data_IF_425830569520
#
_entry.id   IF_425830569520
#
_cell.length_a   1.000
_cell.length_b   1.000
_cell.length_c   1.000
_cell.angle_alpha   90.00
_cell.angle_beta   90.00
_cell.angle_gamma   90.00
#
_symmetry.space_group_name_H-M   'P 1'
#
loop_
_entity.id
_entity.type
_entity.pdbx_description
1 polymer ?
#
# COMPACT_ATOMS: atom_id res chain seq x y z
N UNK A 1 0.02 -19.98 15.05
CA UNK A 1 0.66 -19.63 13.88
C UNK A 1 1.39 -20.46 13.55
N UNK A 2 0.95 -21.88 13.86
CA UNK A 2 1.48 -23.10 12.24
C UNK A 2 0.75 -22.76 10.64
N UNK A 3 -0.57 -22.13 11.34
CA UNK A 3 -1.88 -22.07 9.86
C UNK A 3 -2.40 -20.68 9.75
N UNK A 4 -0.76 -19.81 9.75
CA UNK A 4 -1.11 -18.70 9.93
C UNK A 4 -0.63 -18.17 8.10
N UNK A 5 -1.42 -17.15 7.42
CA UNK A 5 -0.89 -16.60 6.15
C UNK A 5 0.26 -16.30 5.81
N UNK A 6 1.17 -16.50 5.00
CA UNK A 6 2.06 -15.36 4.44
C UNK A 6 2.25 -14.30 4.69
N UNK A 7 1.42 -13.03 4.21
CA UNK A 7 1.75 -12.00 4.64
C UNK A 7 1.56 -11.78 6.43
N UNK A 8 0.82 -12.84 6.98
CA UNK A 8 1.09 -12.36 8.33
C UNK A 8 2.76 -12.77 9.09
N UNK A 9 3.31 -13.77 8.20
CA UNK A 9 4.70 -13.66 8.75
C UNK A 9 5.26 -12.70 8.21
N UNK A 10 5.42 -12.02 7.00
CA UNK A 10 6.41 -10.99 6.61
C UNK A 10 5.52 -9.86 7.55
N UNK A 11 4.27 -9.66 7.85
CA UNK A 11 4.02 -8.71 8.72
C UNK A 11 4.71 -8.60 10.20
N UNK A 12 4.79 -9.68 10.48
CA UNK A 12 5.24 -9.67 11.88
C UNK A 12 7.17 -9.50 11.81
N UNK A 13 7.43 -10.05 10.66
CA UNK A 13 9.23 -9.56 10.40
C UNK A 13 9.14 -8.24 10.50
N UNK A 14 8.79 -7.48 9.46
CA UNK A 14 8.78 -6.05 9.65
C UNK A 14 8.01 -5.75 10.52
N UNK A 15 7.31 -5.73 11.51
CA UNK A 15 7.16 -4.88 13.14
C UNK A 15 8.11 -5.47 13.59
N UNK A 16 8.79 -6.82 13.67
CA UNK A 16 9.96 -6.72 14.71
C UNK A 16 11.24 -5.84 14.32
N UNK A 17 11.50 -5.55 12.86
CA UNK A 17 12.53 -4.56 12.22
C UNK A 17 12.56 -3.19 12.81
N UNK A 18 10.86 -2.78 12.31
CA UNK A 18 10.20 -1.52 12.82
C UNK A 18 10.63 -0.93 14.73
N UNK A 19 10.44 -1.84 15.17
CA UNK A 19 10.32 -1.92 16.46
C UNK A 19 11.93 -1.30 17.09
N UNK A 20 12.93 -2.57 16.73
CA UNK A 20 14.08 -2.74 16.65
C UNK A 20 14.64 -0.85 16.22
N UNK A 21 14.13 -0.86 15.12
CA UNK A 21 14.70 0.59 14.28
C UNK A 21 14.45 1.72 15.16
N UNK A 22 12.69 1.67 15.49
CA UNK A 22 12.51 2.83 16.37
C UNK A 22 12.95 2.78 17.78
N UNK A 23 14.01 1.46 18.26
CA UNK A 23 14.33 1.25 19.79
C UNK A 23 13.01 1.32 20.23
N UNK A 24 11.96 0.90 20.11
CA UNK A 24 10.53 0.92 20.84
C UNK A 24 10.75 -0.16 21.76
N UNK A 25 10.02 0.49 23.29
CA UNK A 25 10.61 -1.46 24.23
C UNK A 25 9.14 -1.38 24.48
N UNK A 26 7.85 -1.94 24.48
CA UNK A 26 6.73 -2.04 25.12
C UNK A 26 7.02 -1.71 27.07
N UNK A 27 7.72 -2.41 27.49
CA UNK A 27 8.45 -2.64 28.98
C UNK A 27 8.50 -1.17 29.19
N UNK A 28 8.36 -0.11 28.63
CA UNK A 28 8.53 1.04 28.52
C UNK A 28 7.17 2.42 29.00
N UNK A 29 6.64 1.46 27.98
CA UNK A 29 5.22 2.12 27.35
C UNK A 29 4.00 1.85 27.92
N UNK A 30 3.20 2.83 28.38
CA UNK A 30 1.82 2.77 28.22
C UNK A 30 0.91 1.25 27.14
N UNK A 31 0.73 0.42 27.34
CA UNK A 31 0.48 -0.77 25.99
C UNK A 31 -1.44 0.00 25.71
N UNK A 32 -2.43 0.50 27.03
CA UNK A 32 -3.41 1.27 26.29
C UNK A 32 -3.33 2.18 25.11
N UNK A 33 -2.18 3.33 25.30
CA UNK A 33 -1.80 4.22 24.33
C UNK A 33 -1.43 3.54 22.90
N UNK A 34 -0.74 2.59 23.23
CA UNK A 34 -0.35 2.05 21.82
C UNK A 34 -1.16 1.42 20.90
N UNK A 35 -1.46 1.97 19.65
CA UNK A 35 -2.70 1.10 18.94
C UNK A 35 -1.76 0.66 17.51
N UNK A 36 -2.70 -0.05 16.75
CA UNK A 36 -2.76 -1.02 15.59
C UNK A 36 -3.57 -0.24 14.21
N UNK A 37 -3.31 0.34 13.80
CA UNK A 37 -4.38 0.46 12.11
C UNK A 37 -3.07 -0.12 11.11
N UNK A 38 -3.57 -1.00 10.56
CA UNK A 38 -2.73 -2.02 9.55
C UNK A 38 -3.91 -2.48 8.27
N UNK A 39 -3.15 -2.33 7.43
CA UNK A 39 -3.82 -3.28 5.69
C UNK A 39 -3.62 -4.70 5.75
N UNK A 40 -4.45 -5.30 5.43
CA UNK A 40 -3.96 -6.93 5.34
C UNK A 40 -4.95 -7.14 4.41
N UNK A 41 -4.35 -7.53 3.17
CA UNK A 41 -4.73 -7.84 1.91
C UNK A 41 -5.31 -9.05 1.14
N UNK A 42 -5.08 -9.97 2.26
CA UNK A 42 -5.03 -11.80 1.85
C UNK A 42 -6.19 -12.30 2.13
N UNK A 43 -6.75 -12.83 0.62
CA UNK A 43 -7.03 -14.22 0.60
C UNK A 43 -6.66 -15.41 0.70
N UNK A 44 -5.84 -15.82 1.21
CA UNK A 44 -5.17 -16.87 1.22
C UNK A 44 -6.62 -17.87 1.30
N UNK A 45 -7.29 -18.17 0.27
CA UNK A 45 -7.92 -19.43 0.20
C UNK A 45 -7.34 -20.78 0.56
N UNK A 46 -7.73 -21.53 1.46
CA UNK A 46 -7.46 -23.25 1.51
C UNK A 46 -7.42 -23.57 0.22
N UNK A 47 -6.83 -22.86 -1.03
CA UNK A 47 -7.12 -23.57 -2.60
C UNK A 47 -7.46 -25.30 -2.68
N UNK A 48 -6.67 -25.59 -1.92
CA UNK A 48 -6.59 -27.51 -1.96
C UNK A 48 -7.80 -28.05 -1.20
N UNK A 49 -8.86 -27.28 0.21
CA UNK A 49 -9.46 -27.87 0.33
C UNK A 49 -10.70 -27.30 0.39
N UNK A 50 -10.85 -26.30 -0.22
CA UNK A 50 -11.99 -25.30 -1.45
C UNK A 50 -12.19 -26.29 -2.08
N UNK A 51 -11.25 -26.65 -3.27
CA UNK A 51 -11.46 -27.51 -4.61
C UNK A 51 -12.09 -29.43 -4.38
N UNK A 52 -11.36 -29.35 -2.86
CA UNK A 52 -11.68 -30.68 -2.53
C UNK A 52 -13.14 -31.05 -1.96
N UNK A 53 -13.68 -29.55 -1.37
CA UNK A 53 -15.13 -29.87 -0.76
C UNK A 53 -15.91 -29.46 -2.02
N UNK A 54 -15.63 -28.73 -3.07
CA UNK A 54 -16.21 -27.97 -4.55
C UNK A 54 -16.07 -29.32 -5.24
N UNK A 55 -15.37 -29.90 -5.75
CA UNK A 55 -15.87 -31.85 -6.35
C UNK A 55 -16.27 -32.19 -6.12
N UNK A 56 -15.94 -33.18 -4.30
CA UNK A 56 -17.06 -34.17 -3.92
C UNK A 56 -18.07 -33.78 -3.58
N UNK A 57 -18.56 -32.27 -3.76
CA UNK A 57 -19.95 -32.17 -3.76
C UNK A 57 -21.00 -31.59 -4.83
N UNK A 58 -20.38 -31.92 -6.26
CA UNK A 58 -20.70 -31.99 -7.40
C UNK A 58 -21.99 -33.17 -7.47
N UNK A 59 -23.34 -32.52 -7.36
CA UNK A 59 -24.53 -33.55 -7.79
C UNK A 59 -24.37 -33.96 -8.56
N UNK A 60 -25.21 -35.63 -9.33
CA UNK A 60 -25.39 -36.47 -9.79
C UNK A 60 -25.50 -36.14 -11.81
N UNK A 61 -25.09 -34.53 -11.83
CA UNK A 61 -25.08 -34.36 -13.30
C UNK A 61 -23.87 -33.83 -13.58
N UNK A 62 -22.96 -33.36 -12.77
CA UNK A 62 -21.41 -33.04 -12.66
C UNK A 62 -21.55 -31.64 -13.23
N UNK A 63 -22.83 -30.46 -13.15
CA UNK A 63 -22.84 -29.19 -13.45
C UNK A 63 -23.15 -28.51 -12.24
N UNK A 64 -23.45 -28.59 -10.76
CA UNK A 64 -23.93 -28.02 -9.86
C UNK A 64 -23.41 -28.87 -9.16
N UNK A 65 -22.81 -27.19 -7.91
CA UNK A 65 -22.61 -27.77 -6.30
C UNK A 65 -23.85 -28.28 -5.98
N UNK A 66 -24.05 -29.27 -4.97
CA UNK A 66 -25.00 -29.60 -3.99
C UNK A 66 -24.87 -29.30 -2.88
N UNK A 67 -25.33 -27.77 -2.39
CA UNK A 67 -25.21 -26.93 -1.26
C UNK A 67 -25.80 -27.74 -0.05
N UNK A 68 -26.25 -28.89 -0.14
CA UNK A 68 -26.14 -29.66 1.07
C UNK A 68 -25.15 -30.47 1.66
N UNK A 69 -24.52 -31.51 0.48
CA UNK A 69 -23.27 -31.73 0.27
C UNK A 69 -22.27 -31.14 0.21
N UNK A 70 -21.97 -29.62 0.19
CA UNK A 70 -21.68 -28.74 0.35
C UNK A 70 -21.04 -28.73 2.05
N UNK A 71 -22.21 -28.48 2.83
CA UNK A 71 -22.30 -28.21 4.04
C UNK A 71 -21.56 -29.43 4.81
N UNK A 72 -21.68 -30.65 4.23
CA UNK A 72 -21.18 -31.73 4.80
C UNK A 72 -20.02 -32.16 4.98
N UNK A 73 -19.47 -32.16 3.29
CA UNK A 73 -17.77 -32.36 2.66
C UNK A 73 -17.15 -31.27 3.17
N UNK A 74 -17.55 -30.08 3.48
CA UNK A 74 -16.74 -28.59 4.21
C UNK A 74 -15.96 -29.25 5.33
N UNK A 75 -16.73 -29.75 6.20
CA UNK A 75 -16.08 -30.46 8.04
C UNK A 75 -15.16 -31.31 7.27
N UNK A 76 -14.91 -32.03 6.51
CA UNK A 76 -14.01 -32.99 6.15
C UNK A 76 -12.39 -32.55 5.36
N UNK A 77 -12.81 -31.28 4.60
CA UNK A 77 -11.84 -30.75 3.90
C UNK A 77 -10.89 -29.27 4.54
N UNK A 78 -11.96 -28.63 5.22
CA UNK A 78 -11.42 -27.00 5.39
C UNK A 78 -11.76 -27.36 7.50
N UNK A 79 -10.70 -26.93 7.61
CA UNK A 79 -9.92 -26.59 9.39
C UNK A 79 -10.46 -25.33 9.76
N UNK A 80 -11.37 -25.13 10.26
CA UNK A 80 -11.87 -24.02 11.12
C UNK A 80 -10.76 -22.61 11.35
N UNK A 81 -9.64 -23.60 11.96
CA UNK A 81 -8.78 -22.39 12.27
C UNK A 81 -7.74 -21.92 11.28
N UNK A 82 -7.88 -23.00 10.05
CA UNK A 82 -6.96 -22.29 9.02
C UNK A 82 -8.15 -21.31 8.25
N UNK A 83 -9.09 -21.32 8.49
CA UNK A 83 -10.09 -20.52 8.16
C UNK A 83 -9.96 -19.32 8.41
N UNK A 84 -10.36 -19.29 9.73
CA UNK A 84 -9.71 -18.25 10.66
C UNK A 84 -8.47 -17.04 10.12
N UNK A 85 -7.75 -17.69 9.95
CA UNK A 85 -6.19 -17.27 9.93
C UNK A 85 -6.43 -16.44 8.71
N UNK A 86 -7.04 -16.53 7.46
CA UNK A 86 -7.39 -16.04 6.53
C UNK A 86 -7.99 -14.47 6.71
N UNK A 87 -8.85 -14.37 7.41
CA UNK A 87 -9.49 -13.23 7.40
C UNK A 87 -8.56 -11.86 7.74
N UNK A 88 -8.60 -10.82 7.36
CA UNK A 88 -7.96 -9.62 7.47
C UNK A 88 -7.77 -9.06 9.22
N UNK A 89 -8.52 -9.42 10.23
CA UNK A 89 -8.29 -9.18 11.51
C UNK A 89 -7.43 -10.02 12.01
N UNK A 90 -7.05 -11.19 11.50
CA UNK A 90 -6.30 -11.70 12.23
C UNK A 90 -4.36 -11.53 12.58
N UNK A 91 -4.18 -10.94 11.33
CA UNK A 91 -2.90 -9.90 11.04
C UNK A 91 -2.31 -9.12 11.91
N UNK A 92 -3.85 -8.08 12.56
CA UNK A 92 -3.70 -7.17 13.61
C UNK A 92 -3.43 -8.30 15.29
N UNK A 93 -4.40 -9.22 15.19
CA UNK A 93 -4.69 -9.84 16.19
C UNK A 93 -3.38 -10.34 16.60
N UNK A 94 -2.31 -11.21 15.84
CA UNK A 94 -0.90 -11.43 16.22
C UNK A 94 -0.40 -10.47 16.26
N UNK A 95 -0.11 -9.50 15.32
CA UNK A 95 0.03 -8.38 15.72
C UNK A 95 0.38 -7.74 17.50
N UNK A 96 -0.85 -7.53 17.95
CA UNK A 96 -1.40 -7.15 19.02
C UNK A 96 -0.92 -8.08 20.25
N UNK A 97 -1.21 -9.48 20.01
CA UNK A 97 -0.59 -10.65 20.44
C UNK A 97 0.84 -10.53 21.24
N UNK A 98 1.97 -10.57 20.27
CA UNK A 98 2.86 -10.70 20.08
C UNK A 98 3.37 -9.37 20.84
N UNK A 99 3.05 -8.17 20.34
CA UNK A 99 4.14 -6.67 20.88
C UNK A 99 2.94 -6.24 22.16
N UNK A 100 2.00 -7.29 22.86
CA UNK A 100 1.06 -7.14 24.45
C UNK A 100 0.28 -5.41 23.84
N UNK A 101 -0.10 -5.22 22.69
CA UNK A 101 -0.49 -4.02 22.72
C UNK A 101 -1.88 -4.40 23.20
N UNK A 102 -2.82 -3.48 24.06
CA UNK A 102 -3.92 -3.02 24.20
C UNK A 102 -4.38 -1.90 23.98
N UNK A 103 -4.14 -0.73 23.18
CA UNK A 103 -5.08 0.13 22.58
C UNK A 103 -5.82 -0.23 21.89
N UNK A 104 -6.49 0.91 20.98
CA UNK A 104 -7.35 0.46 20.32
C UNK A 104 -6.86 -0.25 18.63
N UNK A 105 -7.53 -1.13 17.89
CA UNK A 105 -6.88 -2.00 17.32
C UNK A 105 -8.00 -1.89 15.65
N UNK A 106 -7.10 -1.74 14.87
CA UNK A 106 -8.19 -1.44 13.46
C UNK A 106 -7.41 -2.28 12.06
N UNK A 107 -8.00 -2.62 11.20
CA UNK A 107 -7.82 -3.10 9.67
C UNK A 107 -8.51 -2.40 9.15
N UNK A 108 -7.97 -2.21 7.67
CA UNK A 108 -8.83 -1.86 6.57
C UNK A 108 -8.18 -2.91 5.16
N UNK A 109 -9.06 -2.29 4.27
CA UNK A 109 -8.65 -3.59 3.18
C UNK A 109 -9.38 -2.74 1.98
N UNK A 110 -8.69 -1.40 1.32
CA UNK A 110 -8.68 -0.20 0.30
C UNK A 110 -8.05 -0.55 -0.98
N UNK A 111 -8.25 -1.96 -1.64
CA UNK A 111 -6.91 -2.71 -2.32
C UNK A 111 -5.93 -1.98 -2.63
N UNK A 112 -5.51 -1.44 -2.94
CA UNK A 112 -3.98 -0.78 -3.50
C UNK A 112 -3.76 0.44 -2.67
N UNK A 113 -4.37 0.74 -2.30
CA UNK A 113 -4.66 2.45 -1.55
C UNK A 113 -4.79 1.81 0.01
N UNK A 114 -4.86 0.69 0.50
CA UNK A 114 -5.41 0.36 1.60
C UNK A 114 -3.78 0.75 2.68
N UNK A 115 -2.67 0.24 2.80
CA UNK A 115 -1.70 0.61 3.88
C UNK A 115 -1.60 2.53 3.49
N UNK A 116 -1.51 2.87 2.47
CA UNK A 116 -1.77 5.13 2.74
C UNK A 116 -2.61 4.90 3.46
N UNK A 117 -3.56 4.56 3.65
CA UNK A 117 -5.53 5.06 4.39
C UNK A 117 -4.80 4.11 5.80
N UNK A 118 -4.42 3.04 6.27
CA UNK A 118 -4.26 2.43 7.34
C UNK A 118 -3.14 3.56 8.13
N UNK A 119 -2.21 4.48 7.52
CA UNK A 119 -1.40 5.22 8.18
C UNK A 119 -1.78 6.66 8.02
N UNK A 120 -2.86 6.76 6.92
CA UNK A 120 -3.22 8.35 7.31
C UNK A 120 -4.26 7.98 8.54
N UNK A 121 -5.20 7.12 8.33
CA UNK A 121 -5.96 6.87 9.79
C UNK A 121 -5.24 6.79 11.32
N UNK A 122 -4.20 6.08 11.18
CA UNK A 122 -3.60 6.03 12.27
C UNK A 122 -3.04 7.78 12.95
N UNK A 123 -2.09 8.39 11.64
CA UNK A 123 -1.77 9.70 11.97
C UNK A 123 -2.75 10.53 12.40
N UNK A 124 -4.42 10.20 11.80
CA UNK A 124 -5.47 11.26 13.05
C UNK A 124 -5.41 10.57 13.77
N UNK A 125 -5.31 8.97 14.42
CA UNK A 125 -5.57 8.92 16.05
C UNK A 125 -4.93 9.44 16.66
N UNK A 126 -3.68 9.45 16.41
CA UNK A 126 -2.33 10.61 17.17
C UNK A 126 -2.52 11.94 17.41
N UNK A 127 -3.41 12.22 16.36
CA UNK A 127 -3.13 13.60 16.34
C UNK A 127 -4.55 14.46 17.21
N UNK A 128 -5.60 13.66 17.42
CA UNK A 128 -6.75 13.67 18.02
C UNK A 128 -6.47 13.16 19.32
N UNK A 129 -4.66 12.80 19.60
CA UNK A 129 -4.67 12.14 20.99
C UNK A 129 -5.13 11.08 21.39
N UNK A 130 -5.94 10.07 20.63
CA UNK A 130 -6.46 8.54 21.49
C UNK A 130 -5.13 7.95 21.57
N UNK A 131 -4.03 8.06 21.01
CA UNK A 131 -2.93 7.28 21.02
C UNK A 131 -1.51 7.93 21.03
N UNK A 132 -0.42 7.06 21.87
CA UNK A 132 0.66 8.01 21.48
C UNK A 132 1.65 7.82 20.62
N UNK A 133 1.66 5.77 19.93
CA UNK A 133 2.63 5.49 19.05
C UNK A 133 1.32 4.29 18.63
N UNK A 134 1.17 4.11 17.14
CA UNK A 134 0.48 3.72 16.20
C UNK A 134 1.64 2.79 15.46
N UNK A 135 1.46 1.38 15.46
CA UNK A 135 2.20 0.52 14.43
C UNK A 135 0.93 0.27 13.51
N UNK A 136 1.63 0.99 12.24
CA UNK A 136 0.75 1.04 10.85
C UNK A 136 1.60 0.43 9.68
N UNK A 137 0.92 0.07 8.78
CA UNK A 137 1.53 -0.14 7.28
C UNK A 137 0.57 -1.57 6.47
N UNK A 138 0.89 -1.96 5.53
CA UNK A 138 0.27 -3.32 5.14
C UNK A 138 0.93 -4.84 4.75
N UNK A 139 0.15 -4.97 4.04
CA UNK A 139 0.81 -7.00 4.06
C UNK A 139 0.01 -7.28 3.07
N UNK A 140 0.74 -7.87 1.84
CA UNK A 140 0.04 -8.52 1.03
C UNK A 140 0.48 -10.18 0.55
N UNK A 141 -0.03 -11.13 0.11
CA UNK A 141 0.71 -12.28 -0.27
C UNK A 141 -0.62 -12.57 -1.24
N UNK A 142 -0.79 -12.50 -2.66
CA UNK A 142 -1.46 -13.25 -3.36
C UNK A 142 -0.98 -13.62 -5.08
N UNK A 143 0.25 -14.26 -5.06
CA UNK A 143 0.99 -14.92 -5.37
C UNK A 143 1.35 -16.16 -5.29
N UNK A 144 -0.18 -16.63 -5.60
CA UNK A 144 -0.37 -18.54 -6.28
C UNK A 144 -1.57 -18.16 -7.06
N UNK A 145 -1.58 -19.78 -7.35
CA UNK A 145 -2.71 -19.66 -8.84
C UNK A 145 -3.64 -18.96 -9.07
N UNK A 146 -4.69 -19.17 -7.98
CA UNK A 146 -5.86 -18.38 -7.97
C UNK A 146 -5.91 -16.88 -7.84
N UNK A 147 -4.59 -16.58 -7.10
CA UNK A 147 -4.76 -14.59 -7.20
C UNK A 147 -4.19 -14.43 -7.95
N UNK A 148 -3.51 -14.77 -8.87
CA UNK A 148 -2.74 -14.93 -10.68
C UNK A 148 -3.85 -14.44 -11.20
N UNK A 149 -4.66 -16.11 -11.34
CA UNK A 149 -5.86 -16.15 -12.22
C UNK A 149 -6.81 -14.94 -12.76
N UNK A 150 -7.11 -14.05 -11.14
CA UNK A 150 -8.15 -13.16 -10.68
C UNK A 150 -7.52 -11.99 -10.95
N UNK A 151 -6.38 -11.73 -10.84
CA UNK A 151 -5.73 -10.10 -12.06
C UNK A 151 -5.73 -10.24 -12.86
N UNK A 152 -5.07 -11.91 -13.64
CA UNK A 152 -5.33 -11.90 -15.28
C UNK A 152 -6.60 -11.68 -15.55
N UNK A 153 -7.57 -12.58 -15.13
CA UNK A 153 -8.79 -11.78 -15.66
C UNK A 153 -9.50 -10.53 -15.71
N UNK A 154 -8.89 -9.30 -14.83
CA UNK A 154 -9.00 -8.50 -15.02
C UNK A 154 -7.75 -7.62 -15.56
N UNK A 155 -7.31 -8.22 -16.15
CA UNK A 155 -6.61 -7.63 -17.48
C UNK A 155 -5.54 -6.91 -17.11
N UNK A 156 -4.95 -6.66 -16.00
CA UNK A 156 -3.88 -5.43 -15.21
C UNK A 156 -2.76 -6.09 -15.13
N UNK A 157 -2.57 -7.42 -15.33
CA UNK A 157 -1.16 -7.98 -15.44
C UNK A 157 -0.36 -7.94 -16.64
N UNK A 158 0.99 -7.37 -16.61
CA UNK A 158 1.58 -7.57 -17.47
C UNK A 158 2.07 -8.83 -18.44
N UNK A 159 1.66 -8.99 -19.43
CA UNK A 159 2.12 -9.57 -20.56
C UNK A 159 3.63 -10.41 -20.68
N UNK A 160 4.57 -9.61 -20.60
CA UNK A 160 6.00 -9.41 -20.85
C UNK A 160 6.63 -10.97 -20.26
N UNK A 161 6.27 -11.95 -20.34
CA UNK A 161 7.11 -13.15 -19.96
C UNK A 161 8.18 -13.23 -20.25
N UNK A 162 8.65 -13.02 -21.98
CA UNK A 162 9.61 -12.91 -22.57
C UNK A 162 11.38 -12.33 -22.08
N UNK A 163 10.62 -11.24 -21.36
CA UNK A 163 11.47 -10.12 -20.84
C UNK A 163 11.10 -9.60 -19.21
N UNK A 164 10.88 -10.72 -18.22
CA UNK A 164 10.19 -10.44 -16.94
C UNK A 164 11.09 -8.92 -16.27
N UNK A 165 12.23 -8.80 -16.11
CA UNK A 165 12.67 -7.93 -15.27
C UNK A 165 12.29 -6.47 -15.92
N UNK A 166 12.36 -6.19 -17.19
CA UNK A 166 11.69 -5.10 -18.09
C UNK A 166 9.81 -5.15 -18.23
N UNK A 167 9.48 -5.88 -17.22
CA UNK A 167 7.86 -6.29 -18.01
C UNK A 167 6.92 -4.96 -16.98
N UNK A 168 7.72 -4.71 -15.60
CA UNK A 168 7.16 -3.63 -14.90
C UNK A 168 7.81 -2.29 -15.04
N UNK A 169 7.24 -1.02 -16.08
CA UNK A 169 7.35 0.15 -16.42
C UNK A 169 6.43 1.10 -16.75
N UNK A 170 6.07 1.55 -15.67
CA UNK A 170 5.56 2.96 -15.03
C UNK A 170 5.80 3.60 -16.06
N UNK A 171 4.48 4.84 -17.01
CA UNK A 171 4.71 5.26 -17.66
C UNK A 171 5.31 5.56 -19.27
N UNK A 172 5.77 4.90 -19.04
CA UNK A 172 6.21 4.05 -20.72
C UNK A 172 5.18 3.64 -21.41
N UNK A 173 5.22 4.11 -22.88
CA UNK A 173 4.34 4.36 -23.88
C UNK A 173 4.14 2.49 -24.14
N UNK A 174 4.80 1.80 -24.16
CA UNK A 174 4.66 0.69 -24.07
C UNK A 174 3.92 -0.42 -22.87
N UNK A 175 3.45 0.07 -21.90
CA UNK A 175 3.65 -0.01 -20.39
C UNK A 175 2.19 -1.06 -20.79
N UNK A 176 1.65 -2.26 -20.46
CA UNK A 176 0.99 -3.30 -20.43
C UNK A 176 0.18 -4.24 -19.27
N UNK A 177 0.63 -3.08 -17.90
CA UNK A 177 -0.10 -3.81 -16.74
C UNK A 177 0.85 -3.76 -15.67
N UNK A 178 0.67 -4.29 -14.62
CA UNK A 178 2.08 -4.18 -13.56
C UNK A 178 2.11 -5.77 -13.34
N UNK A 179 3.47 -6.05 -12.63
CA UNK A 179 3.58 -7.34 -11.94
C UNK A 179 3.30 -7.45 -10.32
N UNK A 180 2.78 -8.09 -10.32
CA UNK A 180 1.98 -8.90 -8.78
C UNK A 180 3.53 -9.00 -7.98
N UNK A 181 3.46 -8.52 -7.03
CA UNK A 181 4.23 -8.76 -5.80
C UNK A 181 3.67 -8.94 -4.68
N UNK A 182 4.43 -9.32 -3.56
CA UNK A 182 4.18 -9.71 -2.14
C UNK A 182 5.13 -9.32 -1.47
N UNK A 183 4.67 -8.78 -0.07
CA UNK A 183 5.31 -8.45 1.47
C UNK A 183 5.11 -7.33 2.12
N UNK A 184 5.54 -6.98 3.37
CA UNK A 184 4.88 -5.99 4.40
C UNK A 184 5.94 -4.95 4.39
N UNK A 185 5.25 -3.87 4.90
CA UNK A 185 6.30 -2.37 5.21
C UNK A 185 5.37 -2.25 6.91
N UNK A 186 6.41 -1.96 7.46
CA UNK A 186 5.73 -1.51 8.94
C UNK A 186 6.23 -0.20 9.05
N UNK A 187 5.44 1.06 9.65
CA UNK A 187 5.87 2.08 10.32
C UNK A 187 5.69 2.36 11.85
N UNK A 188 6.20 2.90 12.54
CA UNK A 188 5.87 2.90 13.80
C UNK A 188 5.65 4.33 13.92
N UNK A 189 4.10 4.86 14.34
CA UNK A 189 3.98 6.34 13.85
C UNK A 189 4.33 6.50 15.50
N UNK A 190 4.51 8.00 15.66
CA UNK A 190 4.81 8.32 17.12
C UNK A 190 4.23 10.08 16.95
N UNK A 191 3.52 10.08 18.36
CA UNK A 191 3.92 11.70 18.77
C UNK A 191 4.80 12.51 19.13
N UNK A 192 5.09 13.85 18.09
CA UNK A 192 6.71 13.98 18.24
C UNK A 192 7.30 13.84 19.61
N UNK A 193 6.59 15.11 20.83
CA UNK A 193 6.90 14.83 21.90
C UNK A 193 7.13 14.07 22.63
N UNK A 194 5.87 13.02 22.55
CA UNK A 194 6.68 11.37 23.07
C UNK A 194 7.83 11.10 22.33
N UNK A 195 8.09 11.00 21.24
CA UNK A 195 8.95 10.62 20.16
C UNK A 195 10.58 10.95 20.75
N UNK A 196 10.40 12.41 21.04
CA UNK A 196 11.54 13.31 21.52
C UNK A 196 12.21 13.02 23.08
N UNK A 197 10.73 12.80 23.48
CA UNK A 197 11.18 12.21 25.24
C UNK A 197 12.25 11.41 25.48
N UNK A 198 11.71 10.28 24.37
CA UNK A 198 12.94 8.53 24.94
C UNK A 198 13.60 8.82 23.87
N UNK A 199 14.42 10.03 23.01
CA UNK A 199 15.52 10.19 21.96
C UNK A 199 15.32 9.09 20.90
N UNK A 200 13.88 8.71 20.33
CA UNK A 200 13.63 8.28 19.10
C UNK A 200 14.51 8.72 17.77
N UNK A 201 14.95 8.18 17.05
CA UNK A 201 15.48 8.51 15.84
C UNK A 201 13.99 9.13 15.02
N UNK A 202 13.92 10.02 14.35
CA UNK A 202 12.46 10.34 13.48
C UNK A 202 13.59 10.39 12.35
N UNK A 203 12.64 10.20 11.09
CA UNK A 203 12.97 9.77 9.88
C UNK A 203 12.28 10.94 9.19
N UNK A 204 10.93 11.76 9.34
CA UNK A 204 10.36 12.90 9.35
C UNK A 204 9.08 12.46 10.00
N UNK A 205 8.26 13.97 9.46
CA UNK A 205 6.64 14.05 9.71
C UNK A 205 5.59 14.33 8.84
N UNK A 206 4.79 12.99 9.41
CA UNK A 206 3.35 13.36 8.52
C UNK A 206 2.54 14.43 8.31
N UNK A 207 2.03 15.09 7.89
CA UNK A 207 1.84 16.37 7.80
C UNK A 207 0.61 16.19 7.32
N UNK A 208 0.36 15.99 5.85
CA UNK A 208 -0.88 15.78 5.24
C UNK A 208 -1.33 14.31 4.84
N UNK A 209 -2.30 14.41 5.06
CA UNK A 209 -3.17 13.09 4.35
C UNK A 209 -4.67 13.51 4.21
N UNK A 210 -4.80 13.01 2.65
CA UNK A 210 -6.14 13.17 2.01
C UNK A 210 -7.11 12.10 1.28
N UNK A 211 -8.03 12.12 1.60
CA UNK A 211 -9.13 10.43 1.17
C UNK A 211 -10.02 10.90 0.47
N UNK A 212 -10.58 10.09 -0.72
CA UNK A 212 -11.52 10.31 -1.20
C UNK A 212 -11.75 9.08 -2.41
N UNK A 213 -13.05 9.36 -2.76
CA UNK A 213 -13.37 7.96 -3.73
C UNK A 213 -13.79 8.67 -5.23
N UNK A 214 -13.49 8.00 -6.71
CA UNK A 214 -13.95 8.52 -7.89
C UNK A 214 -15.80 8.30 -7.58
N UNK A 215 -16.23 7.13 -7.30
CA UNK A 215 -17.45 7.09 -7.41
C UNK A 215 -18.16 6.89 -9.11
N UNK A 216 -17.18 6.12 -9.53
CA UNK A 216 -16.59 6.16 -11.02
C UNK A 216 -17.10 4.50 -11.50
N UNK A 217 -15.86 3.56 -11.50
CA UNK A 217 -15.92 2.35 -11.92
C UNK A 217 -15.34 1.15 -10.70
N UNK A 218 -15.96 -0.21 -10.96
CA UNK A 218 -14.85 -0.82 -10.25
C UNK A 218 -13.40 -1.05 -10.34
N UNK A 219 -12.84 -0.68 -11.42
CA UNK A 219 -11.34 -1.16 -11.33
C UNK A 219 -10.84 0.14 -12.34
N UNK A 220 -11.82 1.21 -13.00
CA UNK A 220 -11.36 2.07 -13.82
C UNK A 220 -11.46 3.11 -12.85
N UNK A 221 -10.41 4.82 -12.85
CA UNK A 221 -10.50 5.73 -12.08
C UNK A 221 -11.34 6.37 -12.95
N UNK A 222 -12.21 7.68 -12.58
CA UNK A 222 -12.77 8.96 -13.20
C UNK A 222 -11.57 9.51 -14.28
N UNK A 223 -12.20 9.69 -15.53
CA UNK A 223 -11.29 9.79 -16.57
C UNK A 223 -10.83 11.61 -16.47
N UNK A 224 -11.50 12.18 -15.71
CA UNK A 224 -11.12 13.40 -15.40
C UNK A 224 -10.00 13.43 -14.43
N UNK A 225 -10.13 12.48 -13.53
CA UNK A 225 -8.84 12.37 -12.40
C UNK A 225 -9.20 13.01 -11.15
N UNK A 226 -10.31 13.66 -11.27
CA UNK A 226 -11.27 14.66 -9.92
C UNK A 226 -10.67 14.16 -9.01
N UNK A 227 -11.11 12.66 -8.22
CA UNK A 227 -10.63 12.44 -7.08
C UNK A 227 -9.00 11.98 -6.97
N UNK A 228 -8.31 11.61 -7.90
CA UNK A 228 -7.34 11.74 -7.11
C UNK A 228 -6.84 13.37 -7.18
N UNK A 229 -7.44 14.46 -7.87
CA UNK A 229 -7.04 15.88 -7.86
C UNK A 229 -7.67 16.10 -6.00
N UNK A 230 -8.49 15.68 -6.04
CA UNK A 230 -9.10 16.08 -4.17
C UNK A 230 -8.78 15.26 -3.19
N UNK A 231 -7.91 14.17 -4.14
CA UNK A 231 -6.83 13.78 -2.42
C UNK A 231 -5.65 14.09 -2.12
N UNK A 232 -5.53 14.80 -3.81
CA UNK A 232 -3.84 15.67 -3.36
C UNK A 232 -3.90 16.59 -2.60
N UNK A 233 -5.05 17.89 -3.23
CA UNK A 233 -5.47 18.85 -2.66
C UNK A 233 -5.75 18.73 -1.28
N UNK A 234 -6.20 17.44 -0.49
CA UNK A 234 -6.46 17.71 0.57
C UNK A 234 -5.73 17.44 1.36
N UNK A 235 -4.75 16.75 0.70
CA UNK A 235 -3.17 16.39 1.54
C UNK A 235 -2.59 17.60 2.17
N UNK A 236 -2.54 18.49 0.98
CA UNK A 236 -1.95 19.62 0.37
C UNK A 236 -2.76 21.01 1.67
N UNK A 237 -3.72 20.67 1.57
CA UNK A 237 -4.23 21.55 2.57
C UNK A 237 -4.27 21.39 4.34
N UNK A 238 -4.30 20.16 4.64
CA UNK A 238 -3.76 19.36 5.77
C UNK A 238 -2.44 19.93 6.37
N UNK A 239 -1.59 19.71 5.17
CA UNK A 239 -0.14 20.25 5.40
C UNK A 239 0.12 21.41 5.75
N UNK A 240 -0.92 22.27 5.51
CA UNK A 240 -1.12 23.82 5.12
C UNK A 240 0.17 24.11 3.93
N UNK A 241 0.53 22.97 3.50
CA UNK A 241 1.49 23.37 1.90
C UNK A 241 1.16 23.59 0.80
N UNK A 242 1.56 24.42 -0.46
CA UNK A 242 1.30 24.37 -1.43
C UNK A 242 1.71 23.56 -1.86
N UNK A 243 1.48 23.86 -3.60
CA UNK A 243 2.26 22.73 -4.79
C UNK A 243 3.62 23.30 -4.98
N UNK A 244 4.06 24.38 -4.81
CA UNK A 244 5.60 25.45 -4.62
C UNK A 244 6.49 24.28 -3.68
N UNK A 245 5.81 23.45 -2.53
CA UNK A 245 7.15 23.55 -1.13
C UNK A 245 7.16 21.67 -1.55
N UNK A 246 6.52 21.10 -2.56
CA UNK A 246 6.50 20.02 -2.80
C UNK A 246 7.72 19.54 -3.88
N UNK A 247 8.78 18.76 -3.25
CA UNK A 247 10.27 18.40 -3.61
C UNK A 247 10.24 17.02 -4.69
N UNK A 248 9.39 16.11 -4.43
CA UNK A 248 9.16 14.60 -4.82
C UNK A 248 8.00 14.25 -4.65
N UNK A 249 7.54 13.62 -5.76
CA UNK A 249 6.15 13.10 -5.66
C UNK A 249 6.60 11.24 -6.18
N UNK A 250 6.42 10.60 -4.94
CA UNK A 250 5.97 8.85 -5.34
C UNK A 250 4.99 8.81 -5.65
N UNK A 251 5.03 8.64 -7.27
CA UNK A 251 3.41 8.41 -7.68
C UNK A 251 3.00 6.80 -7.45
N UNK A 252 1.51 6.39 -7.59
CA UNK A 252 0.89 5.28 -7.85
C UNK A 252 1.83 4.42 -8.92
N UNK A 253 1.82 4.97 -9.88
CA UNK A 253 2.88 4.77 -11.15
C UNK A 253 2.70 3.00 -11.50
N UNK A 254 1.73 2.31 -11.84
CA UNK A 254 1.25 0.70 -11.94
C UNK A 254 1.56 0.23 -13.15
N UNK A 255 2.04 0.83 -14.10
CA UNK A 255 2.24 0.53 -15.43
C UNK A 255 1.03 0.07 -16.17
N UNK A 256 0.13 1.21 -15.79
CA UNK A 256 -1.43 0.63 -16.49
C UNK A 256 -1.54 1.55 -17.27
N UNK A 257 -2.32 1.57 -18.60
CA UNK A 257 -2.53 2.50 -19.20
C UNK A 257 -3.54 3.38 -19.20
N UNK A 258 -4.37 3.30 -18.05
CA UNK A 258 -5.10 3.99 -17.40
C UNK A 258 -4.92 5.43 -16.50
N UNK A 259 -4.18 4.17 -15.48
CA UNK A 259 -3.98 4.96 -14.12
C UNK A 259 -2.92 6.06 -14.54
N UNK A 260 -1.81 5.17 -15.29
CA UNK A 260 -0.13 6.26 -15.21
C UNK A 260 -0.87 7.43 -16.06
N UNK A 261 -1.90 7.17 -17.00
CA UNK A 261 -2.12 9.08 -17.69
C UNK A 261 -3.07 9.48 -16.66
N UNK A 262 -4.26 9.17 -16.17
CA UNK A 262 -5.09 9.79 -15.04
C UNK A 262 -4.49 10.56 -14.08
N UNK A 263 -3.14 10.11 -13.62
CA UNK A 263 -2.56 10.38 -12.36
C UNK A 263 -1.44 11.59 -13.14
N UNK A 264 -0.84 11.34 -14.28
CA UNK A 264 -0.43 12.19 -14.85
C UNK A 264 -1.18 13.71 -15.00
N UNK A 265 -2.42 13.39 -14.88
CA UNK A 265 -3.63 14.30 -15.39
C UNK A 265 -4.20 15.22 -13.92
N UNK A 266 -3.68 14.28 -13.19
CA UNK A 266 -4.01 15.15 -12.26
C UNK A 266 -3.13 15.65 -11.07
N UNK A 267 -1.77 15.18 -11.29
CA UNK A 267 -0.76 15.71 -11.07
C UNK A 267 -0.29 17.36 -11.40
N UNK A 268 -0.98 17.54 -12.94
CA UNK A 268 -0.75 18.74 -13.93
C UNK A 268 -1.94 19.78 -13.94
N UNK A 269 -3.27 18.77 -13.10
CA UNK A 269 -4.43 19.95 -12.52
C UNK A 269 -3.79 20.31 -11.56
N UNK A 270 -3.27 19.90 -10.44
CA UNK A 270 -3.37 20.30 -8.65
C UNK A 270 -1.86 21.23 -9.01
N UNK A 271 -0.43 20.61 -9.39
CA UNK A 271 1.05 21.80 -9.63
C UNK A 271 0.67 22.63 -10.80
N UNK A 272 0.14 22.52 -11.94
CA UNK A 272 -0.17 23.39 -13.02
C UNK A 272 1.53 23.30 -13.49
N UNK A 273 1.92 24.36 -13.73
CA UNK A 273 3.21 24.71 -14.35
C UNK A 273 4.31 24.18 -13.62
N UNK A 274 4.30 23.88 -12.55
CA UNK A 274 5.20 23.40 -11.50
C UNK A 274 5.67 21.74 -11.23
N UNK A 275 4.13 21.23 -12.02
CA UNK A 275 4.45 19.52 -12.27
C UNK A 275 5.45 19.11 -13.20
N UNK A 276 5.88 20.25 -14.23
CA UNK A 276 6.99 19.53 -14.94
C UNK A 276 8.20 19.93 -14.78
N UNK A 277 8.25 20.49 -12.96
CA UNK A 277 9.90 20.87 -12.47
C UNK A 277 10.18 19.37 -11.29
N UNK A 278 9.04 19.32 -10.92
CA UNK A 278 8.91 18.14 -9.81
C UNK A 278 9.33 16.82 -10.78
N UNK A 279 10.47 16.04 -9.91
CA UNK A 279 10.58 14.86 -9.70
C UNK A 279 9.40 14.13 -9.66
N UNK A 280 9.13 13.10 -10.11
CA UNK A 280 8.11 12.12 -10.41
C UNK A 280 8.28 10.58 -10.11
N UNK A 281 8.08 9.60 -9.27
CA UNK A 281 8.73 8.43 -9.95
C UNK A 281 7.82 7.24 -9.39
N UNK A 282 8.00 6.13 -9.99
CA UNK A 282 6.98 4.66 -9.31
C UNK A 282 8.29 3.93 -9.32
N UNK A 283 8.27 3.16 -7.73
CA UNK A 283 9.38 2.50 -7.18
C UNK A 283 8.68 1.09 -7.67
N UNK A 284 7.53 0.77 -7.91
CA UNK A 284 6.96 -0.59 -9.04
C UNK A 284 7.42 -0.72 -9.63
N UNK A 285 8.58 -0.20 -10.33
CA UNK A 285 9.13 -0.90 -11.53
C UNK A 285 10.44 -1.24 -11.34
N UNK A 286 10.67 -1.42 -10.11
CA UNK A 286 11.60 -2.08 -9.38
C UNK A 286 11.09 -3.52 -8.27
N UNK A 287 10.38 -2.98 -7.68
CA UNK A 287 9.80 -4.19 -6.72
C UNK A 287 8.37 -4.79 -6.41
N UNK A 288 7.62 -4.64 -7.86
CA UNK A 288 6.57 -4.48 -8.54
C UNK A 288 5.42 -4.33 -7.59
N UNK A 289 4.36 -4.83 -8.11
CA UNK A 289 3.15 -3.80 -7.16
C UNK A 289 2.49 -4.73 -5.79
N UNK A 290 2.81 -4.65 -4.61
CA UNK A 290 2.79 -5.24 -3.50
C UNK A 290 0.97 -5.04 -3.06
N UNK A 291 0.27 -4.52 -3.80
CA UNK A 291 -1.03 -4.12 -3.57
C UNK A 291 -1.30 -3.75 -2.28
N UNK A 292 -2.28 -4.44 -1.03
CA UNK A 292 -2.40 -3.48 -0.02
C UNK A 292 -1.11 -3.04 0.78
N UNK A 293 0.49 -3.68 0.60
CA UNK A 293 1.11 -3.06 1.19
C UNK A 293 2.29 -2.00 0.25
N UNK A 294 1.67 -1.58 -0.83
CA UNK A 294 2.10 -0.52 -1.75
C UNK A 294 2.33 0.81 -1.00
N UNK A 295 1.48 1.08 -0.78
CA UNK A 295 1.75 3.23 -0.12
C UNK A 295 2.92 2.96 0.83
N UNK A 296 2.99 1.88 1.78
CA UNK A 296 3.38 1.67 3.29
C UNK A 296 5.40 1.80 2.27
N UNK A 297 5.11 0.61 1.47
CA UNK A 297 6.61 0.55 1.46
C UNK A 297 6.91 2.11 0.34
N UNK A 298 6.14 2.88 -0.38
CA UNK A 298 6.26 3.89 -0.81
C UNK A 298 6.28 5.19 0.05
N UNK A 299 5.63 5.62 0.86
CA UNK A 299 5.83 6.11 1.81
C UNK A 299 7.52 5.94 2.55
N UNK A 300 7.81 4.64 2.91
CA UNK A 300 9.36 4.65 3.38
C UNK A 300 10.62 4.65 2.34
N UNK A 301 10.43 4.52 1.21
CA UNK A 301 11.00 5.18 0.24
C UNK A 301 11.06 6.62 0.08
N UNK A 302 9.88 7.42 0.21
CA UNK A 302 9.59 9.35 0.20
C UNK A 302 10.70 9.54 1.48
N UNK A 303 10.53 8.90 2.77
CA UNK A 303 11.27 9.05 4.13
C UNK A 303 13.11 8.46 3.82
N UNK A 304 13.45 7.59 3.22
CA UNK A 304 14.13 7.69 2.42
C UNK A 304 15.34 8.77 1.81
N UNK A 305 14.47 8.96 0.89
CA UNK A 305 14.78 10.16 -0.32
C UNK A 305 14.74 11.28 0.44
N UNK A 306 13.75 11.76 1.98
CA UNK A 306 14.53 13.23 2.52
C UNK A 306 15.42 12.98 3.41
N UNK A 307 15.87 11.70 3.70
CA UNK A 307 16.83 10.96 4.89
C UNK A 307 18.20 11.44 4.07
N UNK A 308 18.15 10.48 2.59
CA UNK A 308 19.19 10.13 1.90
C UNK A 308 20.04 11.57 1.12
N UNK A 309 18.77 11.94 0.48
CA UNK A 309 19.10 13.02 -0.83
C UNK A 309 18.72 12.53 -1.96
N UNK A 310 18.39 10.76 -2.01
CA UNK A 310 18.69 10.41 -3.47
C UNK A 310 17.29 10.01 -3.44
N UNK A 311 16.51 10.58 -5.04
CA UNK A 311 15.16 10.57 -5.69
C UNK A 311 15.66 8.91 -5.98
N UNK A 312 14.51 8.05 -6.19
CA UNK A 312 14.59 7.15 -6.69
C UNK A 312 14.22 6.66 -7.96
N UNK A 313 14.91 5.92 -8.80
CA UNK A 313 14.32 6.07 -10.47
C UNK A 313 12.88 4.97 -11.08
N UNK A 314 12.27 5.69 -12.32
CA UNK A 314 11.19 4.35 -12.76
C UNK A 314 12.26 4.14 -13.22
N UNK A 315 13.09 2.86 -13.37
CA UNK A 315 13.26 2.09 -14.49
C UNK A 315 12.58 1.32 -15.38
N UNK A 316 13.24 0.88 -16.39
CA UNK A 316 12.44 0.68 -17.62
C UNK A 316 11.66 1.67 -18.49
N UNK A 317 11.62 2.87 -18.32
CA UNK A 317 11.40 4.22 -19.12
C UNK A 317 12.14 4.32 -20.75
N UNK A 318 11.91 3.50 -22.04
CA UNK A 318 12.64 3.74 -22.98
C UNK A 318 11.86 4.61 -23.88
N UNK A 319 10.59 4.41 -23.95
CA UNK A 319 9.91 4.98 -24.89
C UNK A 319 8.48 5.84 -24.52
N UNK A 320 9.01 7.28 -24.29
CA UNK A 320 7.94 8.16 -24.30
C UNK A 320 6.61 8.39 -24.67
N UNK A 321 5.81 8.41 -23.54
CA UNK A 321 4.17 8.28 -23.85
C UNK A 321 3.85 9.79 -23.53
N UNK A 322 3.59 10.38 -24.92
CA UNK A 322 2.75 11.87 -24.58
C UNK A 322 1.93 12.25 -23.75
N UNK A 323 1.42 11.15 -23.32
CA UNK A 323 0.01 11.21 -22.21
C UNK A 323 1.02 11.36 -21.09
N UNK A 324 1.91 10.94 -20.83
CA UNK A 324 2.76 10.93 -19.56
C UNK A 324 3.81 11.80 -19.94
N UNK A 325 3.93 12.77 -19.33
CA UNK A 325 4.89 14.10 -20.67
C UNK A 325 5.79 14.82 -19.31
N UNK A 326 5.94 14.38 -17.79
CA UNK A 326 6.58 14.37 -16.92
C UNK A 326 7.73 14.01 -16.29
N UNK A 327 8.66 14.78 -15.61
CA UNK A 327 9.64 14.01 -15.23
C UNK A 327 10.06 12.88 -14.40
N UNK A 328 9.95 11.82 -14.73
CA UNK A 328 9.72 10.14 -14.30
C UNK A 328 11.12 9.82 -13.92
N UNK A 329 12.10 10.37 -13.45
CA UNK A 329 13.20 10.16 -12.97
C UNK A 329 14.11 8.64 -13.94
N UNK A 330 13.77 9.14 -15.26
CA UNK A 330 14.17 8.06 -15.92
C UNK A 330 15.28 6.91 -15.60
N UNK A 331 15.71 6.04 -15.12
CA UNK A 331 15.95 4.96 -15.14
C UNK A 331 17.30 4.93 -13.91
N UNK A 332 18.17 5.96 -13.70
CA UNK A 332 18.40 6.06 -12.95
C UNK A 332 18.40 7.43 -11.86
N UNK A 333 18.99 6.60 -10.16
CA UNK A 333 18.62 8.08 -9.59
C UNK A 333 19.08 9.18 -9.67
N UNK A 334 18.39 9.76 -8.46
CA UNK A 334 19.01 11.68 -8.82
C UNK A 334 19.17 12.05 -7.52
N UNK A 335 20.51 12.28 -7.14
CA UNK A 335 20.61 13.68 -5.76
C UNK A 335 20.06 14.50 -6.07
N UNK A 336 19.02 15.14 -5.29
CA UNK A 336 18.60 16.20 -4.65
C UNK A 336 18.12 16.27 -3.41
N UNK A 337 18.20 17.39 -2.90
CA UNK A 337 17.70 17.87 -1.55
C UNK A 337 16.36 17.43 -2.03
N UNK A 338 15.54 17.07 -0.87
CA UNK A 338 14.00 16.65 -1.00
C UNK A 338 13.76 17.29 0.57
N UNK A 339 12.51 17.97 0.91
CA UNK A 339 12.06 18.28 2.02
C UNK A 339 10.70 18.01 2.42
N UNK A 340 10.27 17.83 1.61
CA UNK A 340 8.50 17.55 1.46
C UNK A 340 8.61 16.74 0.24
N UNK A 341 7.86 15.62 0.91
CA UNK A 341 7.20 14.32 -0.76
C UNK A 341 6.21 14.09 -0.36
N UNK A 342 5.14 13.96 -1.16
CA UNK A 342 4.01 13.31 -2.03
C UNK A 342 3.83 12.12 -2.32
N UNK A 343 3.31 11.14 -1.61
CA UNK A 343 2.95 9.88 -1.60
C UNK A 343 1.62 9.68 -2.59
N UNK A 344 1.06 9.25 -3.58
CA UNK A 344 0.05 9.05 -4.31
C UNK A 344 -0.51 7.51 -4.19
N UNK A 345 -1.42 6.70 -3.78
CA UNK A 345 -1.97 5.33 -3.56
C UNK A 345 -3.75 5.63 -4.41
N UNK A 346 -3.80 5.03 -5.31
CA UNK A 346 -5.22 4.86 -6.24
C UNK A 346 -5.72 3.38 -6.40
N UNK A 347 -6.80 3.33 -5.57
CA UNK A 347 -7.09 1.53 -5.45
C UNK A 347 -8.26 1.46 -6.53
N UNK A 348 -8.67 -0.34 -6.41
CA UNK A 348 -10.13 -0.38 -7.09
C UNK A 348 -11.14 -0.16 -6.29
N UNK A 349 -12.12 0.39 -6.71
CA UNK A 349 -13.29 0.85 -5.96
C UNK A 349 -12.69 2.54 -5.98
N UNK A 350 -12.51 2.84 -6.93
CA UNK A 350 -11.47 4.28 -7.15
C UNK A 350 -11.45 5.06 -5.82
N UNK A 351 -10.59 4.19 -4.78
CA UNK A 351 -10.36 4.73 -3.36
C UNK A 351 -9.02 5.53 -3.93
N UNK A 352 -8.95 6.56 -3.45
CA UNK A 352 -7.72 7.70 -3.58
C UNK A 352 -6.96 8.16 -2.20
N UNK A 353 -6.05 8.47 -2.26
CA UNK A 353 -5.08 8.21 -0.64
C UNK A 353 -4.04 9.27 -1.63
N UNK A 354 -3.61 10.38 -0.53
CA UNK A 354 -2.26 10.58 -1.12
C UNK A 354 -1.84 11.33 0.34
N UNK A 355 -0.73 10.88 0.58
CA UNK A 355 0.24 11.39 2.25
C UNK A 355 1.16 12.37 2.01
N UNK A 356 1.52 13.21 2.78
CA UNK A 356 2.54 14.21 2.65
C UNK A 356 3.82 13.80 3.80
N UNK A 357 4.75 13.70 3.84
CA UNK A 357 5.71 13.56 4.70
C UNK A 357 7.05 14.80 4.59
N UNK A 358 7.42 14.77 5.73
CA UNK A 358 8.67 16.10 5.47
C UNK A 358 9.66 15.96 6.36
N UNK A 359 10.64 16.63 6.02
CA UNK A 359 11.98 16.45 6.96
C UNK A 359 11.74 16.85 8.38
N UNK A 360 11.98 16.57 9.35
CA UNK A 360 12.40 16.62 10.93
C UNK A 360 13.91 17.71 10.87
N UNK A 361 13.58 18.50 11.16
CA UNK A 361 14.91 19.60 11.07
C UNK A 361 15.37 19.74 12.56
N UNK A 362 14.58 19.10 13.45
CA UNK A 362 15.17 19.10 15.30
C UNK A 362 14.58 20.59 16.05
#
# INVERSE_FOLDING_TARGET
MASAGRSTFFTLQAAEEAFRDAGLKMEAEDPERVGIYFAAGDWGINLEGFIATVCSSWGENGRVVDPESYLVRSRDYLEGSRELEIQPFMTVKHLAGQFKIKGPVSSCLTACAASSQAIGEAFEWIRRGETDIVLSGGAHSMIYPFGVAGFSQLTVLSKRNDEPERASRPFDKERDGFVLSEGAAVLVLEELGHALKRGAPVYGEITGYGSTADAYRLTDMDPEGDGACRAISGALRKSGRGPGDIDYINAHGTATTVNDTIETLAIKKVFGGRAYEIPVSSIKSMLGHTIAAAGATELIACLLAIRDGVIPPTINYEEPDPACDLDYVPNEARSGKVDAALSNSFGFGGQNICLIVERYDG
#
